data_IF_070017160901
#
_entry.id   IF_070017160901
#
_cell.length_a   1.000
_cell.length_b   1.000
_cell.length_c   1.000
_cell.angle_alpha   90.00
_cell.angle_beta   90.00
_cell.angle_gamma   90.00
#
_symmetry.space_group_name_H-M   'P 1'
#
loop_
_entity.id
_entity.type
_entity.pdbx_description
1 polymer ?
#
# COMPACT_ATOMS: atom_id res chain seq x y z
N UNK A 1 -5.39 -7.80 -23.66
CA UNK A 1 -5.75 -7.17 -22.90
C UNK A 1 -6.26 -8.37 -21.39
N UNK A 2 -5.41 -8.26 -20.30
CA UNK A 2 -5.86 -9.37 -19.38
C UNK A 2 -7.25 -8.65 -18.33
N UNK A 3 -8.51 -9.37 -18.80
CA UNK A 3 -9.40 -8.91 -18.01
C UNK A 3 -9.39 -8.96 -16.91
N UNK A 4 -9.38 -9.77 -16.13
CA UNK A 4 -9.33 -10.22 -14.84
C UNK A 4 -8.31 -9.58 -13.49
N UNK A 5 -7.07 -8.71 -14.11
CA UNK A 5 -6.29 -7.88 -13.80
C UNK A 5 -6.27 -6.54 -13.34
N UNK A 6 -7.52 -6.08 -14.24
CA UNK A 6 -7.65 -4.95 -14.02
C UNK A 6 -8.18 -3.99 -13.01
N UNK A 7 -8.26 -3.13 -12.68
CA UNK A 7 -8.52 -2.44 -11.53
C UNK A 7 -10.11 -2.00 -11.14
N UNK A 8 -10.75 -2.29 -12.30
CA UNK A 8 -12.14 -2.10 -12.25
C UNK A 8 -12.88 -3.80 -11.77
N UNK A 9 -11.80 -4.56 -12.04
CA UNK A 9 -12.22 -5.93 -11.49
C UNK A 9 -11.82 -6.23 -10.47
N UNK A 10 -10.48 -5.74 -9.68
CA UNK A 10 -9.89 -6.33 -8.40
C UNK A 10 -9.78 -5.32 -7.07
N UNK A 11 -10.41 -4.23 -7.36
CA UNK A 11 -10.86 -3.03 -6.30
C UNK A 11 -11.25 -2.64 -6.43
N UNK A 12 -11.62 -1.82 -5.29
CA UNK A 12 -13.61 -1.34 -5.06
C UNK A 12 -12.50 -0.05 -4.74
N UNK A 13 -12.70 0.58 -5.20
CA UNK A 13 -12.17 2.77 -5.06
C UNK A 13 -12.77 3.24 -4.56
N UNK A 14 -14.13 2.79 -3.70
CA UNK A 14 -15.00 3.64 -2.86
C UNK A 14 -13.78 3.41 -1.27
N UNK A 15 -13.82 2.42 -1.30
CA UNK A 15 -12.99 1.56 -0.18
C UNK A 15 -11.45 2.34 -0.30
N UNK A 16 -11.11 3.25 -0.83
CA UNK A 16 -9.45 4.20 -0.41
C UNK A 16 -9.62 5.40 -0.57
N UNK A 17 -8.93 6.32 0.19
CA UNK A 17 -8.73 7.59 -0.22
C UNK A 17 -7.58 8.03 -1.37
N UNK A 18 -7.17 7.25 -1.80
CA UNK A 18 -6.44 6.94 -2.90
C UNK A 18 -6.96 6.87 -4.48
N UNK A 19 -8.50 7.03 -4.20
CA UNK A 19 -8.71 7.10 -5.75
C UNK A 19 -8.62 7.51 -7.18
N UNK A 20 -8.00 9.01 -6.86
CA UNK A 20 -7.80 9.58 -7.59
C UNK A 20 -5.89 9.10 -8.10
N UNK A 21 -5.87 8.34 -7.69
CA UNK A 21 -4.53 7.96 -7.81
C UNK A 21 -4.79 6.96 -9.14
N UNK A 22 -5.78 6.04 -9.45
CA UNK A 22 -5.75 5.09 -10.05
C UNK A 22 -6.66 5.54 -11.45
N UNK A 23 -7.43 6.67 -11.34
CA UNK A 23 -7.76 7.46 -12.54
C UNK A 23 -6.87 7.53 -13.61
N UNK A 24 -7.46 6.55 -14.75
CA UNK A 24 -6.61 6.89 -16.24
C UNK A 24 -6.07 5.42 -16.39
N UNK A 25 -5.60 4.44 -15.81
CA UNK A 25 -4.98 3.66 -15.30
C UNK A 25 -5.74 2.46 -15.48
N UNK A 26 -4.97 1.30 -16.16
CA UNK A 26 -5.71 0.07 -16.24
C UNK A 26 -5.51 -0.68 -15.32
N UNK A 27 -4.17 -1.02 -14.95
CA UNK A 27 -3.84 -2.22 -13.99
C UNK A 27 -3.23 -1.47 -13.03
N UNK A 28 -3.64 -2.29 -11.59
CA UNK A 28 -3.12 -1.48 -9.82
C UNK A 28 -1.30 -1.55 -9.88
N UNK A 29 -0.31 -1.80 -10.74
CA UNK A 29 0.42 -1.54 -10.83
C UNK A 29 1.01 -0.53 -11.45
N UNK A 30 0.81 0.22 -12.30
CA UNK A 30 0.63 1.43 -12.85
C UNK A 30 0.60 2.46 -12.08
N UNK A 31 0.25 2.34 -10.73
CA UNK A 31 0.08 3.64 -9.73
C UNK A 31 1.53 3.89 -8.91
N UNK A 32 2.34 3.08 -8.88
CA UNK A 32 3.15 2.40 -7.67
C UNK A 32 4.92 3.14 -8.19
N UNK A 33 5.02 4.40 -9.16
CA UNK A 33 5.90 5.22 -9.65
C UNK A 33 4.96 6.33 -8.86
N UNK A 34 3.77 6.68 -8.87
CA UNK A 34 3.24 8.07 -8.63
C UNK A 34 2.66 8.15 -7.37
N UNK A 35 3.14 6.91 -5.79
CA UNK A 35 2.73 7.03 -5.07
C UNK A 35 3.50 7.99 -4.51
N UNK A 36 4.27 8.31 -4.23
CA UNK A 36 5.32 9.40 -3.32
C UNK A 36 4.67 10.97 -3.95
N UNK A 37 4.35 11.15 -4.79
CA UNK A 37 3.96 12.81 -5.32
C UNK A 37 1.95 12.90 -4.98
N UNK A 38 1.70 11.72 -5.36
CA UNK A 38 0.40 11.54 -4.54
C UNK A 38 -0.13 11.80 -3.00
N UNK A 39 0.80 11.22 -2.26
CA UNK A 39 0.93 11.25 -1.23
C UNK A 39 1.11 12.69 -0.90
N UNK A 40 1.86 13.38 -0.94
CA UNK A 40 2.98 14.95 -1.46
C UNK A 40 1.16 16.29 -1.52
N UNK A 41 0.59 15.23 -3.09
CA UNK A 41 -0.53 16.27 -3.30
C UNK A 41 -1.84 16.07 -2.15
N UNK A 42 -1.79 14.78 -1.76
CA UNK A 42 -3.41 14.61 -1.07
C UNK A 42 -3.11 14.83 0.50
N UNK A 43 -1.95 14.51 0.88
CA UNK A 43 -1.51 15.12 2.52
C UNK A 43 -1.89 16.72 2.80
N UNK A 44 -1.72 17.53 1.96
CA UNK A 44 -2.01 18.84 2.27
C UNK A 44 -3.27 19.67 1.97
N UNK A 45 -4.14 18.64 1.56
CA UNK A 45 -5.32 18.67 1.57
C UNK A 45 -6.24 17.97 2.26
N UNK A 46 -5.78 16.98 3.25
CA UNK A 46 -6.84 16.39 4.29
C UNK A 46 -7.04 17.50 5.86
N UNK A 47 -8.07 16.85 6.14
CA UNK A 47 -8.60 18.37 7.43
C UNK A 47 -7.20 18.12 8.55
N UNK A 48 -6.82 19.24 8.79
CA UNK A 48 -6.21 19.70 10.02
C UNK A 48 -7.07 19.19 11.37
N UNK A 49 -8.27 19.34 11.50
CA UNK A 49 -9.07 18.62 12.78
C UNK A 49 -9.05 17.48 12.85
N UNK A 50 -8.76 16.40 11.90
CA UNK A 50 -9.06 15.41 11.61
C UNK A 50 -7.31 14.54 11.53
N UNK A 51 -6.37 15.44 11.11
CA UNK A 51 -5.27 14.73 10.91
C UNK A 51 -4.08 15.52 11.49
N UNK A 52 -3.04 14.67 12.06
CA UNK A 52 -1.94 15.24 12.56
C UNK A 52 -1.03 15.28 11.53
N UNK A 53 -0.13 16.43 11.05
CA UNK A 53 1.31 16.87 10.46
C UNK A 53 2.23 16.12 11.31
N UNK A 54 3.21 15.38 10.44
CA UNK A 54 4.26 15.29 11.68
C UNK A 54 5.57 15.45 10.56
N UNK A 55 6.93 16.13 10.91
CA UNK A 55 7.83 16.67 10.02
C UNK A 55 8.26 15.40 8.93
N UNK A 56 8.85 15.55 8.16
CA UNK A 56 9.13 14.43 6.94
C UNK A 56 7.84 14.30 5.94
N UNK A 57 6.29 14.83 5.84
CA UNK A 57 5.73 14.67 5.07
C UNK A 57 4.70 13.23 5.48
N UNK A 58 4.53 13.68 6.89
CA UNK A 58 3.50 12.08 7.60
C UNK A 58 2.13 12.75 7.73
N UNK A 59 0.80 12.65 7.37
CA UNK A 59 -0.38 12.70 8.03
C UNK A 59 -0.62 11.12 8.96
N UNK A 60 -1.25 11.26 9.75
CA UNK A 60 -2.10 10.43 10.44
C UNK A 60 -3.08 11.33 10.93
N UNK A 61 -3.96 10.16 11.03
CA UNK A 61 -5.22 10.71 11.44
C UNK A 61 -5.42 10.28 13.20
N UNK A 62 -5.71 11.57 13.70
CA UNK A 62 -6.06 11.80 15.40
C UNK A 62 -6.41 10.59 16.10
N UNK A 63 -7.38 9.82 14.95
CA UNK A 63 -8.01 8.61 16.01
C UNK A 63 -7.35 6.99 15.25
N UNK A 64 -6.04 7.36 14.96
CA UNK A 64 -5.14 6.39 14.43
C UNK A 64 -4.63 6.06 16.22
N UNK A 65 -4.13 4.51 16.31
CA UNK A 65 -3.08 4.14 17.55
C UNK A 65 -2.04 3.66 17.09
N UNK A 66 -1.14 4.43 17.25
CA UNK A 66 0.60 4.31 17.24
C UNK A 66 1.26 3.80 17.99
N UNK A 67 1.81 2.62 17.79
CA UNK A 67 2.41 2.14 19.21
C UNK A 67 3.67 2.82 19.30
N UNK A 68 4.24 3.01 20.63
CA UNK A 68 5.17 4.24 20.91
C UNK A 68 7.18 3.71 20.19
N UNK A 69 6.27 1.98 20.05
CA UNK A 69 7.61 1.45 19.02
C UNK A 69 7.83 1.42 17.69
N UNK A 70 6.63 1.87 17.43
CA UNK A 70 6.71 2.12 15.41
C UNK A 70 7.54 2.93 15.01
N UNK A 71 8.12 2.50 14.04
CA UNK A 71 8.94 3.70 13.05
C UNK A 71 8.04 4.24 12.13
N UNK A 72 8.14 5.20 11.89
CA UNK A 72 7.62 5.54 10.45
C UNK A 72 8.14 6.66 9.93
N UNK A 73 8.49 6.41 8.45
CA UNK A 73 9.00 7.33 7.67
C UNK A 73 8.25 8.11 6.54
N UNK A 74 8.03 9.28 6.49
CA UNK A 74 7.45 9.42 4.79
C UNK A 74 8.02 9.59 4.11
N UNK A 75 7.35 10.13 2.91
CA UNK A 75 5.87 10.92 2.98
C UNK A 75 5.01 9.52 3.17
N UNK A 76 3.84 9.58 3.99
CA UNK A 76 3.12 8.56 4.80
C UNK A 76 1.71 9.36 5.15
N UNK A 77 0.68 8.60 5.03
CA UNK A 77 -1.09 9.08 5.13
C UNK A 77 -1.21 7.36 5.85
N UNK A 78 -1.52 7.51 7.50
CA UNK A 78 -2.20 6.38 8.16
C UNK A 78 -3.93 7.12 8.68
N UNK A 79 -4.58 6.90 7.91
CA UNK A 79 -6.18 7.04 7.58
C UNK A 79 -6.33 6.31 9.38
N UNK A 80 -8.06 6.89 9.42
CA UNK A 80 -8.84 6.90 10.83
C UNK A 80 -8.72 5.29 11.17
N UNK A 81 -8.99 5.27 12.26
CA UNK A 81 -9.00 4.26 13.41
C UNK A 81 -8.11 3.05 13.07
N UNK A 82 -7.52 3.29 12.22
CA UNK A 82 -5.94 2.24 11.95
C UNK A 82 -5.10 2.00 12.89
N UNK A 83 -4.38 0.86 13.27
CA UNK A 83 -3.82 0.21 14.26
C UNK A 83 -2.34 -0.14 13.79
N UNK A 84 -1.15 0.71 14.21
CA UNK A 84 0.34 0.45 14.01
C UNK A 84 0.86 -0.06 15.34
N UNK A 85 1.24 -1.48 15.07
CA UNK A 85 1.55 -1.92 16.28
C UNK A 85 3.06 -1.85 16.52
N UNK A 86 3.18 -2.29 17.81
CA UNK A 86 4.81 -2.86 17.98
C UNK A 86 5.51 -2.87 17.49
N UNK A 87 6.95 -2.18 16.86
CA UNK A 87 8.07 -2.63 15.91
C UNK A 87 7.71 -2.79 14.91
N UNK A 88 6.49 -2.14 13.61
CA UNK A 88 6.39 -1.94 12.70
C UNK A 88 7.22 -0.92 12.06
N UNK A 89 7.96 -1.10 10.73
CA UNK A 89 8.10 0.17 10.27
C UNK A 89 7.50 0.22 8.76
N UNK A 90 7.08 1.48 8.99
CA UNK A 90 6.76 2.21 7.75
C UNK A 90 8.19 3.31 6.67
N UNK A 91 8.20 2.67 5.56
CA UNK A 91 9.78 2.95 4.99
C UNK A 91 9.41 3.87 4.36
N UNK A 92 8.38 4.89 4.09
CA UNK A 92 7.78 5.59 3.36
C UNK A 92 7.31 5.67 1.95
N UNK A 93 6.34 6.26 1.05
CA UNK A 93 5.88 6.47 0.32
C UNK A 93 4.57 5.38 0.39
N UNK A 94 3.89 5.38 1.70
CA UNK A 94 2.40 4.57 2.00
C UNK A 94 1.37 5.27 2.38
N UNK A 95 0.38 4.86 1.64
CA UNK A 95 -0.67 5.27 1.94
C UNK A 95 -1.46 4.17 2.70
N UNK A 96 -1.92 4.30 4.02
CA UNK A 96 -2.31 2.94 5.11
C UNK A 96 -3.92 3.59 5.07
N UNK A 97 -4.92 2.72 4.32
CA UNK A 97 -6.65 3.44 4.71
C UNK A 97 -6.59 3.21 5.64
N UNK A 98 -8.26 3.47 6.28
CA UNK A 98 -9.05 3.38 6.97
C UNK A 98 -9.03 1.59 7.77
N UNK A 99 -9.40 2.11 9.29
CA UNK A 99 -9.57 0.43 9.71
C UNK A 99 -8.46 -0.53 9.88
N UNK A 100 -7.31 -0.21 9.03
CA UNK A 100 -6.62 -1.28 8.71
C UNK A 100 -5.65 -1.48 10.53
N UNK A 101 -4.72 -3.05 9.95
CA UNK A 101 -3.75 -2.80 10.83
C UNK A 101 -2.32 -3.03 10.48
N UNK A 102 -1.23 -2.49 10.95
CA UNK A 102 0.14 -2.62 10.50
C UNK A 102 0.30 -3.03 11.83
N UNK A 103 0.41 -4.48 11.34
CA UNK A 103 0.92 -5.38 13.28
C UNK A 103 2.72 -5.13 13.27
N UNK A 104 2.77 -6.38 14.24
CA UNK A 104 4.30 -6.87 15.01
C UNK A 104 5.23 -6.21 13.70
N UNK A 105 5.79 -5.83 13.73
CA UNK A 105 7.42 -5.97 12.98
C UNK A 105 6.92 -6.34 11.46
N UNK A 106 5.64 -5.47 11.41
CA UNK A 106 5.84 -5.21 9.42
C UNK A 106 6.48 -4.52 9.19
N UNK A 107 6.96 -4.49 7.73
CA UNK A 107 7.62 -3.17 7.06
C UNK A 107 6.45 -3.12 5.56
N UNK A 108 6.70 -2.05 5.39
CA UNK A 108 5.90 -1.41 4.12
C UNK A 108 6.70 -0.48 3.76
N UNK A 109 6.53 -0.21 2.76
CA UNK A 109 7.40 0.57 1.46
C UNK A 109 6.61 0.72 -0.05
N UNK A 110 6.27 1.72 -0.45
CA UNK A 110 6.15 2.02 -1.59
C UNK A 110 5.04 1.20 -1.39
N UNK A 111 3.26 1.59 -1.22
CA UNK A 111 2.45 0.79 -0.84
C UNK A 111 0.85 1.38 -0.76
N UNK A 112 -0.37 1.00 -1.28
CA UNK A 112 -1.08 1.49 -0.81
C UNK A 112 -2.09 0.40 -0.68
N UNK A 113 -2.44 0.58 1.08
CA UNK A 113 -3.50 -0.45 1.46
C UNK A 113 -4.76 0.49 1.36
N UNK A 114 -5.70 -0.20 1.01
CA UNK A 114 -7.26 -0.21 1.13
C UNK A 114 -7.54 -0.05 2.41
N UNK A 115 -8.86 0.46 3.07
CA UNK A 115 -10.00 0.39 4.06
C UNK A 115 -9.83 -1.07 4.87
N UNK A 116 -9.68 -1.69 5.41
CA UNK A 116 -9.88 -2.43 6.33
C UNK A 116 -8.55 -3.54 6.38
N UNK A 117 -7.12 -3.40 5.63
CA UNK A 117 -6.70 -4.37 5.31
C UNK A 117 -5.65 -4.80 6.47
N UNK A 118 -5.56 -5.63 6.51
CA UNK A 118 -4.68 -6.52 7.78
C UNK A 118 -3.29 -7.25 7.46
N UNK A 119 -2.27 -6.72 7.99
CA UNK A 119 -1.00 -7.26 7.53
C UNK A 119 0.10 -7.46 9.10
N UNK A 120 -0.77 -7.91 9.64
CA UNK A 120 -0.91 -8.46 11.07
C UNK A 120 0.37 -8.50 12.44
N UNK A 121 1.31 -9.48 11.20
CA UNK A 121 2.46 -10.22 12.24
C UNK A 121 3.47 -10.60 10.95
N UNK A 122 4.79 -9.88 11.05
CA UNK A 122 6.10 -10.23 10.48
C UNK A 122 5.57 -10.10 8.81
N UNK A 123 5.35 -8.90 8.49
CA UNK A 123 5.17 -9.61 7.08
C UNK A 123 5.86 -8.21 6.36
N UNK A 124 6.11 -8.58 4.99
CA UNK A 124 7.26 -7.35 4.27
C UNK A 124 5.90 -7.44 3.83
N UNK A 125 5.35 -5.95 2.52
CA UNK A 125 5.05 -5.27 1.67
C UNK A 125 5.43 -4.23 1.41
N UNK A 126 6.17 -4.68 0.03
CA UNK A 126 7.00 -3.30 -0.92
C UNK A 126 6.70 -3.42 -2.00
N UNK A 127 6.20 -2.34 -2.75
CA UNK A 127 5.77 -2.20 -4.09
C UNK A 127 4.77 -2.76 -4.44
N UNK A 128 3.34 -2.86 -3.60
CA UNK A 128 2.21 -3.11 -3.69
C UNK A 128 1.19 -2.60 -3.59
N UNK A 129 -0.26 -2.95 -4.10
CA UNK A 129 -1.74 -2.74 -3.67
C UNK A 129 -2.44 -3.46 -3.22
N UNK A 130 -2.68 -3.50 -1.81
CA UNK A 130 -3.66 -4.38 -1.36
C UNK A 130 -5.40 -3.73 -1.02
N UNK A 131 -6.15 -4.88 -2.04
CA UNK A 131 -7.46 -4.20 -1.80
C UNK A 131 -8.31 -4.49 -0.53
N UNK A 132 -9.37 -3.76 -0.43
CA UNK A 132 -10.40 -3.57 0.31
C UNK A 132 -10.27 -4.84 1.12
N UNK A 133 -10.04 -4.94 2.61
CA UNK A 133 -10.28 -6.14 3.34
C UNK A 133 -9.61 -7.33 2.65
N UNK A 134 -8.32 -7.00 2.53
CA UNK A 134 -7.24 -8.32 2.10
C UNK A 134 -6.53 -8.54 3.50
N UNK A 135 -6.36 -9.63 3.74
CA UNK A 135 -5.55 -9.95 4.64
C UNK A 135 -3.86 -11.20 4.23
N UNK A 136 -3.34 -10.96 5.22
CA UNK A 136 -1.81 -11.73 5.11
C UNK A 136 -1.94 -12.23 6.28
N UNK A 137 -1.45 -13.36 6.33
CA UNK A 137 -1.08 -14.36 6.86
C UNK A 137 0.52 -14.10 7.29
N UNK A 138 0.80 -14.10 9.12
CA UNK A 138 1.42 -14.27 9.48
C UNK A 138 2.81 -14.66 8.84
N UNK A 139 3.91 -13.75 8.55
CA UNK A 139 5.48 -14.24 7.97
C UNK A 139 5.03 -14.20 6.66
N UNK A 140 4.04 -13.81 5.97
CA UNK A 140 3.68 -13.43 4.61
C UNK A 140 4.65 -12.48 4.12
N UNK A 141 5.27 -12.71 2.43
CA UNK A 141 6.09 -11.48 1.69
C UNK A 141 5.43 -10.96 0.71
N UNK A 142 5.34 -10.26 0.01
CA UNK A 142 5.34 -9.71 -1.47
C UNK A 142 6.74 -9.49 -1.36
N UNK A 143 6.99 -9.92 -2.29
CA UNK A 143 8.27 -10.39 -2.71
C UNK A 143 8.19 -9.43 -3.85
N UNK A 144 9.21 -8.27 -3.88
CA UNK A 144 9.17 -7.24 -5.06
C UNK A 144 10.61 -7.70 -5.91
N UNK A 145 11.31 -8.22 -5.50
CA UNK A 145 12.72 -7.98 -6.58
C UNK A 145 12.83 -9.03 -7.37
N UNK A 146 12.62 -9.60 -8.26
CA UNK A 146 13.37 -10.98 -9.44
C UNK A 146 14.86 -10.97 -8.77
N UNK A 147 15.53 -12.19 -8.75
CA UNK A 147 17.14 -12.66 -8.29
C UNK A 147 17.55 -12.44 -9.76
N UNK A 148 16.61 -12.23 -11.21
CA UNK A 148 17.27 -12.13 -12.20
C UNK A 148 17.27 -10.80 -12.85
N UNK A 149 16.84 -9.72 -11.78
CA UNK A 149 16.77 -8.71 -12.02
C UNK A 149 16.37 -8.02 -13.34
N UNK A 150 15.36 -8.73 -13.92
CA UNK A 150 14.65 -8.67 -15.34
C UNK A 150 13.20 -7.27 -14.78
N UNK A 151 12.57 -7.39 -16.34
CA UNK A 151 11.37 -6.51 -15.27
C UNK A 151 10.26 -7.38 -14.90
N UNK A 152 9.38 -7.14 -13.92
CA UNK A 152 8.54 -7.95 -13.63
C UNK A 152 7.61 -7.98 -14.99
N UNK A 153 6.85 -9.51 -15.22
CA UNK A 153 5.98 -9.75 -16.04
C UNK A 153 4.61 -10.57 -15.51
N UNK A 154 3.62 -10.06 -15.00
CA UNK A 154 2.62 -10.56 -14.58
C UNK A 154 2.11 -11.81 -15.99
N UNK A 155 1.43 -13.01 -15.63
CA UNK A 155 1.22 -14.20 -16.49
C UNK A 155 -0.31 -14.47 -16.01
N UNK A 156 -1.30 -14.67 -16.97
CA UNK A 156 -2.32 -15.52 -16.83
C UNK A 156 -2.12 -16.53 -18.23
N UNK A 157 -2.25 -18.05 -17.75
CA UNK A 157 -2.10 -18.47 -18.77
C UNK A 157 -0.88 -18.85 -19.57
N UNK A 158 -1.78 -18.20 -20.72
CA UNK A 158 -0.35 -17.82 -22.15
C UNK A 158 -0.31 -16.57 -22.52
N UNK A 159 -1.20 -15.65 -21.43
CA UNK A 159 -1.08 -14.52 -21.96
C UNK A 159 -0.23 -13.59 -20.94
N UNK A 160 0.44 -12.77 -21.36
CA UNK A 160 1.79 -12.23 -20.57
C UNK A 160 1.95 -10.44 -20.40
N UNK A 161 1.55 -9.97 -19.93
CA UNK A 161 1.90 -8.29 -19.64
C UNK A 161 3.40 -7.93 -19.03
N UNK A 162 3.95 -7.36 -19.73
CA UNK A 162 4.82 -6.51 -19.15
C UNK A 162 4.88 -5.34 -18.52
N UNK A 163 5.16 -5.42 -17.25
CA UNK A 163 4.68 -4.17 -16.29
C UNK A 163 5.42 -2.58 -16.03
N UNK A 164 6.69 -3.08 -17.46
CA UNK A 164 7.87 -1.55 -17.47
C UNK A 164 8.74 -1.45 -16.11
N UNK A 165 8.09 -2.90 -14.59
CA UNK A 165 8.72 -2.24 -13.38
C UNK A 165 9.96 -3.42 -12.88
N UNK A 166 10.39 -2.83 -13.01
CA UNK A 166 11.42 -3.92 -11.72
C UNK A 166 11.34 -4.19 -10.52
N UNK A 167 10.54 -3.40 -9.87
CA UNK A 167 9.84 -3.77 -8.37
C UNK A 167 8.18 -3.95 -8.68
N UNK A 168 7.87 -5.14 -8.28
CA UNK A 168 6.38 -5.00 -8.10
C UNK A 168 5.85 -6.11 -6.89
N UNK A 169 5.72 -5.94 -6.27
CA UNK A 169 5.36 -6.89 -5.06
C UNK A 169 3.94 -7.69 -4.94
N UNK A 170 4.76 -9.31 -4.98
CA UNK A 170 3.72 -10.05 -5.38
C UNK A 170 3.22 -10.49 -6.18
N UNK A 171 3.86 -12.05 -6.81
CA UNK A 171 3.69 -12.45 -7.94
C UNK A 171 2.74 -14.35 -7.05
N UNK A 172 2.24 -14.16 -5.79
CA UNK A 172 2.01 -15.40 -5.34
C UNK A 172 0.95 -15.69 -4.19
N UNK A 173 0.64 -14.17 -3.72
CA UNK A 173 -0.18 -14.29 -2.26
C UNK A 173 -1.04 -12.89 -2.56
N UNK A 174 -2.00 -12.77 -3.37
CA UNK A 174 -3.45 -12.58 -3.79
C UNK A 174 -4.86 -13.36 -3.51
N UNK A 175 -4.75 -13.46 -2.38
CA UNK A 175 -6.32 -14.85 -2.46
C UNK A 175 -7.26 -13.53 -1.08
#
# INVERSE_FOLDING_TARGET
MMKDFTIEKLLDLKETMAAELFEGKTYPWEVLPEIKDFILKLGKTLDPDEYEYREGDIWIAKSAKIAPTACINGPAIIGKDTEVRHCAFIRGNAIVGEDCVVGNSTELKNVVLFNCVQVPHYNYVGDAVLGYKSHMGAGSICSNVKSDKQLVVVKDGEEKIETGLKKFGDRKSVV
#
